data_IF_531849330873
#
_entry.id   IF_531849330873
#
_cell.length_a   1.000
_cell.length_b   1.000
_cell.length_c   1.000
_cell.angle_alpha   90.00
_cell.angle_beta   90.00
_cell.angle_gamma   90.00
#
_symmetry.space_group_name_H-M   'P 1'
#
loop_
_entity.id
_entity.type
_entity.pdbx_description
1 polymer ?
#
# COMPACT_ATOMS: atom_id res chain seq x y z
N UNK A 1 2.21 62.67 -26.94
CA UNK A 1 2.14 62.21 -25.64
C UNK A 1 0.44 61.52 -25.29
N UNK A 2 0.16 60.28 -25.84
CA UNK A 2 -0.49 59.66 -25.09
C UNK A 2 -0.28 58.64 -24.33
N UNK A 3 -0.84 58.26 -23.09
CA UNK A 3 -0.98 57.34 -22.28
C UNK A 3 -1.72 56.31 -23.29
N UNK A 4 -0.18 54.71 -22.95
CA UNK A 4 -0.66 53.14 -23.32
C UNK A 4 -1.69 52.97 -21.65
N UNK A 5 -2.80 52.81 -22.17
CA UNK A 5 -3.43 51.90 -21.60
C UNK A 5 -3.50 50.11 -21.67
N UNK A 6 -3.03 50.31 -20.08
CA UNK A 6 -2.76 48.39 -20.01
C UNK A 6 -4.25 47.22 -20.34
N UNK A 7 -3.39 46.59 -21.55
CA UNK A 7 -4.84 45.70 -21.60
C UNK A 7 -3.94 44.41 -21.05
N UNK A 8 -3.66 44.08 -19.82
CA UNK A 8 -3.56 42.81 -19.12
C UNK A 8 -4.31 42.53 -17.93
N UNK A 9 -5.90 42.26 -18.53
CA UNK A 9 -6.61 42.01 -17.07
C UNK A 9 -7.97 41.30 -18.03
N UNK A 10 -7.68 40.33 -18.51
CA UNK A 10 -8.64 39.46 -19.04
C UNK A 10 -8.09 38.12 -19.58
N UNK A 11 -7.85 37.49 -18.36
CA UNK A 11 -8.07 35.41 -18.53
C UNK A 11 -7.32 34.99 -17.21
N UNK A 12 -7.83 35.35 -16.04
CA UNK A 12 -7.20 34.39 -14.94
C UNK A 12 -8.85 33.92 -14.77
N UNK A 13 -9.34 33.00 -15.63
CA UNK A 13 -10.13 31.77 -15.78
C UNK A 13 -9.55 31.19 -14.70
N UNK A 14 -9.41 31.27 -13.02
CA UNK A 14 -9.03 30.36 -12.15
C UNK A 14 -9.94 29.03 -11.94
N UNK A 15 -9.42 28.19 -12.76
CA UNK A 15 -9.71 26.68 -13.03
C UNK A 15 -9.61 26.03 -12.14
N UNK A 16 -10.30 26.16 -10.84
CA UNK A 16 -10.17 24.93 -9.48
C UNK A 16 -9.83 23.63 -10.24
N UNK A 17 -9.16 22.96 -9.85
CA UNK A 17 -8.83 21.57 -9.78
C UNK A 17 -10.25 21.06 -9.75
N UNK A 18 -11.08 20.48 -10.38
CA UNK A 18 -12.60 19.42 -9.91
C UNK A 18 -12.13 18.77 -8.21
N UNK A 19 -11.88 19.41 -7.19
CA UNK A 19 -11.63 18.68 -5.98
C UNK A 19 -12.21 17.41 -6.03
N UNK A 20 -11.94 16.04 -6.37
CA UNK A 20 -12.43 14.42 -5.62
C UNK A 20 -13.31 14.72 -4.47
N UNK A 21 -14.24 14.42 -4.05
CA UNK A 21 -15.36 14.50 -3.22
C UNK A 21 -14.27 14.19 -2.33
N UNK A 22 -14.92 14.98 -0.65
CA UNK A 22 -14.55 14.33 0.33
C UNK A 22 -14.64 12.65 1.02
N UNK A 23 -15.57 12.30 0.23
CA UNK A 23 -15.74 10.89 0.73
C UNK A 23 -14.88 10.03 0.04
N UNK A 24 -14.63 10.84 -1.26
CA UNK A 24 -13.77 9.61 -1.94
C UNK A 24 -11.95 9.63 -1.39
N UNK A 25 -11.80 10.91 -0.93
CA UNK A 25 -10.47 11.24 -0.07
C UNK A 25 -10.52 10.18 1.03
N UNK A 26 -11.58 10.36 1.72
CA UNK A 26 -11.41 9.62 3.15
C UNK A 26 -10.93 7.89 2.64
N UNK A 27 -11.66 7.61 1.91
CA UNK A 27 -11.64 5.66 1.59
C UNK A 27 -10.69 5.61 1.17
N UNK A 28 -9.47 6.37 0.38
CA UNK A 28 -7.99 6.04 -0.11
C UNK A 28 -7.92 5.42 -0.85
N UNK A 29 -8.90 5.35 -1.97
CA UNK A 29 -8.76 4.40 -3.14
C UNK A 29 -7.69 4.18 -4.03
N UNK A 30 -6.75 4.78 -3.73
CA UNK A 30 -4.98 4.78 -4.53
C UNK A 30 -4.42 3.85 -3.29
N UNK A 31 -4.75 3.68 -2.03
CA UNK A 31 -4.02 2.90 -1.43
C UNK A 31 -4.70 1.56 -1.81
N UNK A 32 -5.57 1.52 -2.53
CA UNK A 32 -6.50 -0.21 -2.34
C UNK A 32 -5.52 -0.88 -3.35
N UNK A 33 -4.38 -0.10 -4.27
CA UNK A 33 -3.23 -1.15 -5.14
C UNK A 33 -2.62 -2.21 -3.85
N UNK A 34 -2.40 -1.86 -2.90
CA UNK A 34 -1.95 -3.00 -1.67
C UNK A 34 -2.54 -3.86 -1.58
N UNK A 35 -3.53 -3.85 -1.74
CA UNK A 35 -4.80 -5.20 -1.14
C UNK A 35 -4.93 -6.24 -2.54
N UNK A 36 -3.90 -5.68 -3.63
CA UNK A 36 -3.66 -6.57 -4.94
C UNK A 36 -2.93 -7.69 -4.33
N UNK A 37 -2.16 -7.71 -3.04
CA UNK A 37 -1.42 -8.66 -2.44
C UNK A 37 -2.72 -9.39 -1.51
N UNK A 38 -3.61 -9.25 -1.56
CA UNK A 38 -4.51 -10.44 -1.31
C UNK A 38 -4.76 -11.47 -2.62
N UNK A 39 -4.34 -11.40 -4.12
CA UNK A 39 -4.57 -11.68 -4.92
C UNK A 39 -3.60 -12.71 -5.03
N UNK A 40 -2.55 -12.59 -4.82
CA UNK A 40 -1.27 -13.25 -5.16
C UNK A 40 -1.83 -15.06 -5.14
N UNK A 41 -2.05 -15.08 -3.95
CA UNK A 41 -2.13 -16.86 -3.46
C UNK A 41 -3.20 -17.28 -4.52
N UNK A 42 -4.26 -16.86 -5.29
CA UNK A 42 -4.76 -16.99 -6.61
C UNK A 42 -3.72 -17.19 -7.38
N UNK A 43 -3.56 -16.81 -7.89
CA UNK A 43 -1.87 -16.65 -8.59
C UNK A 43 -1.26 -17.83 -8.83
N UNK A 44 -0.58 -17.90 -7.36
CA UNK A 44 0.35 -18.88 -6.96
C UNK A 44 0.11 -20.22 -7.43
N UNK A 45 -1.12 -20.54 -6.25
CA UNK A 45 -1.77 -21.77 -6.33
C UNK A 45 -2.27 -22.14 -7.58
N UNK A 46 -2.34 -21.36 -8.68
CA UNK A 46 -2.67 -21.71 -9.99
C UNK A 46 -4.23 -21.89 -10.04
N UNK A 47 -4.92 -21.35 -8.58
CA UNK A 47 -6.41 -21.38 -8.85
C UNK A 47 -7.47 -20.57 -9.52
N UNK A 48 -6.85 -20.09 -9.92
CA UNK A 48 -7.43 -18.69 -11.11
C UNK A 48 -8.44 -19.73 -12.19
N UNK A 49 -8.02 -20.84 -12.39
CA UNK A 49 -8.99 -21.63 -13.35
C UNK A 49 -10.69 -22.35 -12.30
N UNK A 50 -10.57 -22.17 -11.36
CA UNK A 50 -11.64 -22.13 -10.38
C UNK A 50 -12.58 -21.43 -10.65
N UNK A 51 -13.75 -20.91 -11.32
CA UNK A 51 -13.95 -19.96 -10.60
C UNK A 51 -14.65 -19.61 -10.10
N UNK A 52 -14.90 -20.70 -8.82
CA UNK A 52 -15.21 -20.03 -7.14
C UNK A 52 -14.17 -19.48 -6.44
N UNK A 53 -12.86 -19.83 -6.90
CA UNK A 53 -11.73 -19.39 -5.90
C UNK A 53 -11.74 -18.03 -6.40
N UNK A 54 -12.03 -17.56 -7.80
CA UNK A 54 -11.70 -16.20 -8.62
C UNK A 54 -12.30 -15.51 -7.59
N UNK A 55 -14.02 -15.92 -7.51
CA UNK A 55 -15.06 -15.02 -7.13
C UNK A 55 -14.70 -14.90 -5.58
N UNK A 56 -14.33 -15.94 -4.59
CA UNK A 56 -13.78 -15.97 -3.38
C UNK A 56 -12.53 -14.66 -3.35
N UNK A 57 -11.60 -15.03 -3.96
CA UNK A 57 -10.46 -13.86 -4.28
C UNK A 57 -10.71 -12.58 -4.74
N UNK A 58 -11.90 -11.77 -5.44
CA UNK A 58 -11.94 -10.97 -5.68
C UNK A 58 -13.19 -10.06 -4.40
N UNK A 59 -13.90 -11.15 -3.64
CA UNK A 59 -14.65 -10.56 -2.19
C UNK A 59 -13.92 -10.38 -1.10
N UNK A 60 -12.50 -11.28 -1.61
CA UNK A 60 -12.04 -10.85 -0.29
C UNK A 60 -11.11 -9.52 -0.34
N UNK A 61 -10.69 -9.74 -1.56
CA UNK A 61 -9.95 -8.15 -2.02
C UNK A 61 -10.47 -6.85 -2.06
N UNK A 62 -12.14 -6.63 -2.15
CA UNK A 62 -13.26 -5.63 -1.80
C UNK A 62 -13.35 -5.65 -0.71
N UNK A 63 -13.47 -6.63 0.85
CA UNK A 63 -13.44 -6.71 1.81
C UNK A 63 -12.14 -5.82 2.27
N UNK A 64 -10.85 -6.53 2.18
CA UNK A 64 -9.54 -5.65 2.73
C UNK A 64 -9.24 -4.45 1.93
N UNK A 65 -9.73 -3.93 1.20
CA UNK A 65 -9.80 -2.58 0.50
C UNK A 65 -11.13 -1.69 1.73
N UNK A 66 -12.35 -2.04 1.79
CA UNK A 66 -13.15 -1.71 3.08
C UNK A 66 -12.28 -1.40 4.08
N UNK A 67 -11.84 -2.56 4.54
CA UNK A 67 -10.92 -2.86 6.16
C UNK A 67 -9.86 -1.95 6.14
N UNK A 68 -8.88 -1.64 4.74
CA UNK A 68 -8.06 -0.96 4.99
C UNK A 68 -8.63 0.60 4.89
N UNK A 69 -9.57 0.73 4.24
CA UNK A 69 -9.92 2.63 4.07
C UNK A 69 -10.43 2.58 5.48
N UNK A 70 -11.58 1.93 6.75
CA UNK A 70 -11.23 2.13 7.89
C UNK A 70 -10.45 2.34 8.91
N UNK A 71 -9.32 1.39 8.24
CA UNK A 71 -8.01 1.94 9.51
C UNK A 71 -7.62 3.02 8.91
N UNK A 72 -7.79 3.52 7.57
CA UNK A 72 -7.19 4.80 7.44
C UNK A 72 -7.61 5.74 7.89
N UNK A 73 -9.26 5.71 7.94
CA UNK A 73 -10.37 6.75 8.82
C UNK A 73 -10.30 6.52 10.26
N UNK A 74 -9.37 5.76 11.14
CA UNK A 74 -9.48 5.89 12.57
C UNK A 74 -7.96 6.25 12.46
N UNK A 75 -6.84 5.74 12.00
CA UNK A 75 -5.40 6.66 11.89
C UNK A 75 -5.86 8.06 11.66
N UNK A 76 -6.83 8.97 10.92
CA UNK A 76 -6.67 10.13 10.58
C UNK A 76 -7.54 10.78 11.36
N UNK A 77 -8.72 10.13 12.12
CA UNK A 77 -8.99 10.54 13.78
C UNK A 77 -7.99 10.71 14.54
N UNK A 78 -7.24 9.76 15.21
CA UNK A 78 -6.09 9.65 16.28
C UNK A 78 -4.85 10.55 15.33
N UNK A 79 -4.51 10.80 14.24
CA UNK A 79 -3.62 11.76 13.63
C UNK A 79 -4.24 13.32 13.58
N UNK A 80 -5.27 13.55 13.72
CA UNK A 80 -6.27 15.12 13.08
C UNK A 80 -5.05 16.32 13.57
N UNK A 81 -4.53 16.13 14.69
CA UNK A 81 -3.91 17.35 15.35
C UNK A 81 -2.59 17.56 14.37
N UNK A 82 -2.37 16.37 14.49
CA UNK A 82 -0.72 16.47 14.01
C UNK A 82 -0.72 16.71 12.69
N UNK A 83 -1.97 16.30 11.83
CA UNK A 83 -2.19 16.38 10.05
C UNK A 83 -2.74 17.95 9.88
N UNK A 84 -3.41 18.51 11.01
CA UNK A 84 -3.49 20.16 10.94
C UNK A 84 -2.39 20.83 10.93
N UNK A 85 -1.58 20.50 11.55
CA UNK A 85 -0.63 21.30 11.52
C UNK A 85 0.33 21.17 10.36
N UNK A 86 0.63 20.26 9.52
CA UNK A 86 1.23 20.24 8.26
C UNK A 86 0.11 20.46 7.16
N UNK A 87 0.75 21.37 6.17
CA UNK A 87 0.35 22.03 5.27
C UNK A 87 -0.57 21.10 4.36
N UNK A 88 0.00 20.30 3.85
CA UNK A 88 -0.12 19.63 2.41
C UNK A 88 -0.83 18.60 3.34
N UNK A 89 -1.03 17.59 4.30
CA UNK A 89 -1.90 17.08 5.03
C UNK A 89 -3.44 17.47 5.14
N UNK A 90 -3.16 18.55 6.11
CA UNK A 90 -4.50 19.76 5.99
C UNK A 90 -5.34 19.43 4.63
N UNK A 91 -4.53 19.99 3.73
CA UNK A 91 -5.31 20.03 2.72
C UNK A 91 -6.09 18.77 1.95
N UNK A 92 -4.99 17.64 2.05
CA UNK A 92 -5.76 16.09 1.35
C UNK A 92 -6.70 15.61 2.30
N UNK A 93 -6.41 15.43 4.13
CA UNK A 93 -6.89 14.72 4.57
C UNK A 93 -8.76 15.66 4.72
N UNK A 94 -9.64 14.94 4.89
CA UNK A 94 -10.74 15.29 5.11
C UNK A 94 -11.57 15.60 5.91
N UNK A 95 -10.70 14.94 7.63
CA UNK A 95 -10.98 15.09 8.98
C UNK A 95 -10.20 16.57 9.40
N UNK A 96 -8.85 16.30 8.90
CA UNK A 96 -7.83 17.49 9.28
C UNK A 96 -8.26 18.56 8.55
N UNK A 97 -8.47 18.87 7.24
CA UNK A 97 -9.41 20.25 6.90
C UNK A 97 -10.65 20.28 7.67
N UNK A 98 -11.57 19.68 8.00
CA UNK A 98 -12.77 19.73 8.94
C UNK A 98 -13.77 19.96 7.81
N UNK A 99 -13.79 19.10 6.24
CA UNK A 99 -14.67 19.12 5.25
C UNK A 99 -15.75 17.42 5.66
N UNK A 100 -14.72 16.32 6.55
CA UNK A 100 -15.80 15.64 7.55
C UNK A 100 -15.46 15.59 8.87
N UNK A 101 -16.48 15.57 9.51
CA UNK A 101 -16.48 15.88 11.04
C UNK A 101 -16.22 14.38 11.88
N UNK A 102 -15.24 14.70 12.59
CA UNK A 102 -14.75 13.07 13.78
C UNK A 102 -16.61 12.39 14.06
N UNK A 103 -17.58 13.10 14.26
CA UNK A 103 -18.12 12.70 14.63
C UNK A 103 -18.68 11.62 13.63
N UNK A 104 -18.93 12.00 12.53
CA UNK A 104 -19.42 11.42 11.36
C UNK A 104 -18.20 9.82 10.93
N UNK A 105 -17.24 10.48 10.83
CA UNK A 105 -16.18 9.73 10.89
C UNK A 105 -16.11 8.41 11.71
N UNK A 106 -16.34 8.44 13.30
CA UNK A 106 -16.74 7.67 13.91
C UNK A 106 -18.03 6.55 13.82
N UNK A 107 -19.19 7.67 13.14
CA UNK A 107 -19.99 6.58 12.66
C UNK A 107 -20.02 5.64 11.55
N UNK A 108 -19.45 6.21 10.81
CA UNK A 108 -18.88 5.57 9.47
C UNK A 108 -18.31 4.32 9.79
N UNK A 109 -16.96 4.26 10.55
CA UNK A 109 -16.24 3.30 11.19
C UNK A 109 -17.14 2.28 11.92
N UNK A 110 -17.67 2.66 12.96
CA UNK A 110 -18.79 1.92 13.81
C UNK A 110 -19.23 1.51 12.92
N UNK A 111 -20.40 1.34 11.53
CA UNK A 111 -21.13 0.41 10.73
C UNK A 111 -20.07 0.01 10.02
N UNK A 112 -18.91 0.10 9.12
CA UNK A 112 -18.37 -0.24 8.09
C UNK A 112 -18.11 -1.55 9.28
N UNK A 113 -16.83 -1.43 10.12
CA UNK A 113 -16.49 -2.82 10.66
C UNK A 113 -17.02 -3.68 10.86
N UNK A 114 -18.39 -3.59 11.63
CA UNK A 114 -19.33 -4.76 11.95
C UNK A 114 -19.61 -5.31 10.77
N UNK A 115 -20.56 -4.81 9.45
CA UNK A 115 -20.32 -5.53 8.14
C UNK A 115 -19.11 -5.88 7.77
N UNK A 116 -18.14 -5.70 7.56
CA UNK A 116 -16.70 -6.28 6.47
C UNK A 116 -16.65 -7.29 7.66
N UNK A 117 -16.76 -7.32 8.94
CA UNK A 117 -16.14 -8.08 9.76
C UNK A 117 -17.79 -9.62 9.48
N UNK A 118 -18.78 -9.16 9.58
CA UNK A 118 -19.79 -10.29 8.45
C UNK A 118 -19.39 -10.81 7.05
N UNK A 119 -19.16 -9.68 6.64
CA UNK A 119 -19.00 -10.35 5.14
C UNK A 119 -17.55 -11.29 5.03
N UNK A 120 -16.71 -10.97 6.02
CA UNK A 120 -15.66 -11.69 6.37
C UNK A 120 -16.21 -13.11 6.61
N UNK A 121 -16.90 -13.39 7.23
CA UNK A 121 -17.48 -14.21 8.41
C UNK A 121 -18.36 -15.14 7.24
N UNK A 122 -18.86 -15.22 6.26
CA UNK A 122 -19.12 -15.40 5.06
C UNK A 122 -18.49 -15.80 4.23
N UNK A 123 -17.37 -15.25 4.06
CA UNK A 123 -16.26 -16.06 3.26
C UNK A 123 -15.77 -17.13 3.71
N UNK A 124 -15.54 -17.22 5.28
CA UNK A 124 -14.81 -18.04 5.72
C UNK A 124 -14.17 -17.52 7.16
N UNK A 125 -14.03 -18.40 8.08
CA UNK A 125 -14.07 -18.24 9.70
C UNK A 125 -12.31 -18.23 10.06
N UNK A 126 -11.27 -18.70 8.97
CA UNK A 126 -10.14 -18.82 8.79
C UNK A 126 -9.84 -16.71 8.37
N UNK A 127 -10.80 -16.85 7.39
CA UNK A 127 -10.95 -15.18 6.43
C UNK A 127 -11.00 -13.93 7.41
N UNK A 128 -12.25 -14.22 8.09
CA UNK A 128 -12.62 -14.01 9.47
C UNK A 128 -11.46 -13.26 10.72
N UNK A 129 -10.29 -13.94 10.63
CA UNK A 129 -9.48 -14.01 11.60
C UNK A 129 -8.67 -13.17 11.29
N UNK A 130 -8.26 -13.70 10.07
CA UNK A 130 -7.23 -12.70 9.14
C UNK A 130 -7.49 -11.02 9.23
N UNK A 131 -8.85 -11.25 8.69
CA UNK A 131 -9.50 -9.62 8.70
C UNK A 131 -9.41 -8.94 10.14
N UNK A 132 -9.30 -9.51 10.84
CA UNK A 132 -9.77 -9.38 12.24
C UNK A 132 -7.99 -9.00 13.02
N UNK A 133 -7.51 -10.15 12.87
CA UNK A 133 -5.94 -9.44 12.89
C UNK A 133 -5.18 -8.13 12.37
N UNK A 134 -5.95 -8.19 10.82
CA UNK A 134 -5.40 -6.64 10.43
C UNK A 134 -6.00 -5.50 11.21
N UNK A 135 -7.12 -5.12 11.77
CA UNK A 135 -7.76 -4.39 12.38
C UNK A 135 -7.40 -3.74 13.51
N UNK A 136 -6.58 -5.39 14.37
CA UNK A 136 -6.15 -5.32 16.20
C UNK A 136 -4.99 -4.78 15.16
N UNK A 137 -3.89 -4.86 14.56
CA UNK A 137 -2.63 -4.26 13.80
C UNK A 137 -2.66 -3.01 13.64
N UNK A 138 -3.54 -2.56 12.54
CA UNK A 138 -3.83 -1.01 11.81
C UNK A 138 -4.18 -0.34 13.34
N UNK A 139 -4.81 -0.62 14.41
CA UNK A 139 -5.38 0.10 15.32
C UNK A 139 -3.92 0.10 16.28
N UNK A 140 -3.19 -0.70 16.63
CA UNK A 140 -2.20 -0.79 17.54
C UNK A 140 -1.19 -0.01 16.79
N UNK A 141 -1.10 -0.07 16.00
CA UNK A 141 -0.19 0.83 14.64
C UNK A 141 -0.49 2.18 15.10
N UNK A 142 -1.88 2.56 14.95
CA UNK A 142 -2.20 3.78 15.00
C UNK A 142 -1.67 4.32 16.51
N UNK A 143 -2.31 4.34 17.22
CA UNK A 143 -2.03 4.10 18.62
C UNK A 143 -0.51 4.22 19.16
N UNK A 144 0.08 3.18 19.21
CA UNK A 144 1.38 3.20 19.68
C UNK A 144 2.70 2.58 19.03
N UNK A 145 2.36 1.53 18.40
CA UNK A 145 3.36 0.74 16.62
C UNK A 145 4.08 1.99 16.19
N UNK A 146 3.75 2.83 15.64
CA UNK A 146 4.53 4.14 14.61
C UNK A 146 4.93 4.78 14.99
N UNK A 147 5.51 4.84 16.84
CA UNK A 147 6.26 5.70 17.40
C UNK A 147 7.73 4.52 17.46
N UNK A 148 7.76 3.66 17.96
CA UNK A 148 8.90 2.26 18.04
C UNK A 148 9.37 1.85 16.57
N UNK A 149 10.76 1.97 16.91
CA UNK A 149 12.01 1.84 16.22
C UNK A 149 11.78 0.47 15.72
N UNK A 150 12.13 0.31 14.54
CA UNK A 150 12.11 -1.36 13.78
C UNK A 150 10.46 -1.97 13.87
N UNK A 151 9.91 -1.53 15.53
CA UNK A 151 8.71 -1.94 15.18
C UNK A 151 7.31 -1.66 14.18
N UNK A 152 7.87 -0.51 13.76
CA UNK A 152 6.70 0.47 12.83
C UNK A 152 7.18 -0.72 11.60
N UNK A 153 8.76 -0.77 10.60
CA UNK A 153 8.69 -1.29 9.76
C UNK A 153 8.14 -2.63 10.07
N UNK A 154 8.04 -3.75 10.85
CA UNK A 154 7.85 -4.88 10.79
C UNK A 154 6.08 -4.97 10.91
N UNK A 155 6.01 -3.85 11.62
CA UNK A 155 3.82 -3.79 11.55
C UNK A 155 3.53 -3.72 10.30
N UNK A 156 3.89 -2.58 9.33
CA UNK A 156 3.59 -2.20 7.90
C UNK A 156 3.70 -3.65 7.30
N UNK A 157 5.19 -4.32 7.33
CA UNK A 157 5.44 -5.54 6.72
C UNK A 157 4.18 -6.97 6.85
N UNK A 158 3.97 -6.99 8.42
CA UNK A 158 3.08 -7.74 8.83
C UNK A 158 1.72 -7.57 8.33
N UNK A 159 1.16 -5.66 7.95
CA UNK A 159 0.15 -5.71 7.16
C UNK A 159 -0.46 -6.56 5.84
N UNK A 160 1.11 -6.69 5.16
CA UNK A 160 0.92 -7.34 3.94
C UNK A 160 1.14 -8.65 3.98
N UNK A 161 1.64 -9.25 4.82
CA UNK A 161 1.64 -10.46 5.08
C UNK A 161 0.26 -11.23 5.34
N UNK A 162 -0.02 -10.65 6.51
CA UNK A 162 -1.97 -10.23 6.49
C UNK A 162 -3.02 -10.21 5.57
N UNK A 163 -2.65 -10.08 4.38
CA UNK A 163 -3.25 -9.72 3.43
C UNK A 163 -3.02 -10.87 2.22
N UNK A 164 -1.58 -11.47 2.05
CA UNK A 164 -1.36 -12.23 0.99
C UNK A 164 -2.17 -14.07 2.47
N UNK A 165 -2.15 -13.96 3.59
CA UNK A 165 -2.55 -14.85 4.32
C UNK A 165 -3.99 -15.24 4.19
N UNK A 166 -4.95 -14.02 3.85
CA UNK A 166 -6.15 -13.35 4.05
C UNK A 166 -6.44 -14.62 2.82
N UNK A 167 -5.80 -13.48 1.56
CA UNK A 167 -6.02 -13.79 0.15
C UNK A 167 -5.87 -15.73 0.40
N UNK A 168 -5.39 -16.65 0.90
CA UNK A 168 -5.10 -17.63 1.15
C UNK A 168 -5.98 -18.59 1.38
N UNK A 169 -6.54 -18.20 3.09
CA UNK A 169 -7.61 -18.69 3.54
C UNK A 169 -9.04 -18.08 3.01
N UNK A 170 -9.10 -17.38 2.43
CA UNK A 170 -9.95 -17.06 1.52
C UNK A 170 -10.45 -18.08 0.90
N UNK A 171 -9.73 -18.92 -0.30
CA UNK A 171 -9.62 -19.80 -1.37
C UNK A 171 -9.07 -21.30 -0.60
N UNK A 172 -8.87 -21.71 0.33
CA UNK A 172 -8.49 -22.77 1.12
C UNK A 172 -7.17 -23.14 0.78
N UNK A 173 -6.30 -22.32 0.31
CA UNK A 173 -4.80 -22.98 0.47
C UNK A 173 -4.03 -22.17 1.50
N UNK A 174 -3.32 -23.60 1.28
CA UNK A 174 -1.84 -23.32 1.79
C UNK A 174 -0.83 -22.18 1.68
N UNK A 175 -0.53 -21.35 2.03
CA UNK A 175 0.23 -20.33 2.14
C UNK A 175 1.92 -21.10 2.31
N UNK A 176 2.51 -20.92 1.28
CA UNK A 176 4.34 -21.96 1.06
C UNK A 176 4.66 -20.56 2.00
N UNK A 177 5.55 -21.61 2.63
CA UNK A 177 6.99 -20.67 3.74
C UNK A 177 7.87 -19.83 3.14
N UNK A 178 8.33 -20.06 1.76
CA UNK A 178 8.91 -19.07 0.53
C UNK A 178 7.85 -17.78 0.56
N UNK A 179 6.80 -18.34 -0.33
CA UNK A 179 6.30 -16.88 -0.55
C UNK A 179 5.40 -16.16 1.14
N UNK A 180 5.44 -16.45 2.43
CA UNK A 180 5.64 -15.82 3.25
C UNK A 180 6.59 -14.82 3.68
N UNK A 181 7.93 -15.44 3.34
CA UNK A 181 9.19 -14.59 4.02
C UNK A 181 9.44 -13.88 2.85
N UNK A 182 9.35 -14.15 1.11
CA UNK A 182 8.92 -13.27 0.26
C UNK A 182 8.37 -12.33 0.53
N UNK A 183 7.26 -12.42 0.96
CA UNK A 183 6.04 -10.77 1.37
C UNK A 183 6.66 -10.05 2.18
N UNK A 184 7.47 -10.80 3.04
CA UNK A 184 7.65 -9.83 4.59
C UNK A 184 9.00 -9.23 4.16
N UNK A 185 9.50 -9.84 3.47
CA UNK A 185 10.82 -8.91 2.61
C UNK A 185 11.18 -7.78 1.92
N UNK A 186 9.86 -8.14 1.08
CA UNK A 186 9.70 -7.41 -0.05
C UNK A 186 9.05 -5.97 0.85
N UNK A 187 7.60 -6.60 1.27
CA UNK A 187 7.67 -5.25 2.59
C UNK A 187 8.64 -4.72 3.41
N UNK A 188 8.82 -4.90 3.87
CA UNK A 188 10.05 -4.48 4.76
C UNK A 188 10.69 -3.78 3.54
N UNK A 189 11.26 -4.26 2.37
CA UNK A 189 11.95 -3.00 1.74
C UNK A 189 11.09 -2.05 1.45
N UNK A 190 10.19 -2.03 0.98
CA UNK A 190 9.36 -0.71 1.05
C UNK A 190 9.04 -0.24 2.16
N UNK A 191 8.88 -0.67 2.82
CA UNK A 191 8.53 0.28 4.09
C UNK A 191 10.21 1.16 4.55
N UNK A 192 11.27 0.50 4.53
CA UNK A 192 12.49 1.20 4.36
C UNK A 192 12.84 2.69 3.94
N UNK A 193 12.72 2.20 2.45
CA UNK A 193 12.68 3.15 1.42
C UNK A 193 11.53 3.96 1.33
N UNK A 194 10.16 3.75 1.89
CA UNK A 194 9.45 5.19 2.20
C UNK A 194 9.62 5.82 3.68
N UNK A 195 11.06 5.23 4.68
CA UNK A 195 10.87 6.34 5.23
C UNK A 195 12.26 7.07 5.27
N UNK A 196 13.17 6.28 3.95
CA UNK A 196 14.47 7.06 3.47
C UNK A 196 14.01 7.84 2.61
N UNK A 197 13.07 8.31 1.96
CA UNK A 197 12.28 9.01 1.47
C UNK A 197 11.81 9.83 2.05
N UNK A 198 10.63 9.68 3.67
CA UNK A 198 10.26 10.68 4.09
C UNK A 198 11.64 11.40 4.79
N UNK A 199 12.74 11.04 5.45
CA UNK A 199 14.00 11.50 5.92
C UNK A 199 14.34 12.29 4.73
N UNK A 200 14.40 11.96 3.37
CA UNK A 200 15.10 13.26 2.32
C UNK A 200 14.33 14.65 1.99
N UNK A 201 12.95 14.14 2.10
CA UNK A 201 11.66 15.10 1.70
C UNK A 201 11.53 16.15 2.78
N UNK A 202 12.34 16.18 3.98
CA UNK A 202 11.43 17.06 5.09
C UNK A 202 12.67 17.48 6.16
N UNK A 203 13.04 18.62 5.88
CA UNK A 203 14.05 19.48 6.92
C UNK A 203 12.94 19.44 8.38
N UNK A 204 11.47 19.33 8.59
CA UNK A 204 10.48 19.74 9.09
C UNK A 204 9.95 18.42 10.01
N UNK A 205 10.30 17.43 8.75
CA UNK A 205 9.34 16.48 9.23
C UNK A 205 9.58 15.52 10.69
N UNK A 206 10.39 15.34 11.19
CA UNK A 206 11.25 15.19 12.47
C UNK A 206 10.04 15.51 13.35
N UNK A 207 9.42 16.47 13.08
CA UNK A 207 8.89 16.99 14.22
C UNK A 207 7.52 16.68 14.52
N UNK A 208 7.18 16.08 12.88
CA UNK A 208 5.50 15.52 12.79
C UNK A 208 5.81 13.95 13.02
N UNK A 209 6.34 12.97 12.78
CA UNK A 209 6.92 11.63 13.00
C UNK A 209 8.14 11.34 14.10
N UNK A 210 7.73 11.03 15.45
CA UNK A 210 8.62 10.81 16.71
C UNK A 210 9.74 9.46 15.73
N UNK A 211 8.94 8.71 15.67
CA UNK A 211 9.84 7.37 14.99
C UNK A 211 11.35 8.04 13.83
N UNK A 212 10.87 9.12 13.21
CA UNK A 212 12.17 9.51 12.49
C UNK A 212 13.34 9.80 12.69
N UNK A 213 13.14 10.39 14.23
CA UNK A 213 14.26 11.08 15.09
C UNK A 213 15.31 9.74 15.35
N UNK A 214 14.84 8.65 15.15
CA UNK A 214 15.90 7.52 15.73
C UNK A 214 16.16 7.01 14.07
N UNK A 215 16.48 7.93 13.34
CA UNK A 215 16.63 6.66 12.01
C UNK A 215 17.74 7.63 10.76
N UNK A 216 18.38 7.23 10.28
CA UNK A 216 19.17 7.70 9.35
C UNK A 216 18.98 7.64 7.74
N UNK A 217 19.16 8.26 6.97
CA UNK A 217 19.14 8.42 5.71
C UNK A 217 19.79 6.51 5.01
N UNK A 218 21.32 6.33 5.68
CA UNK A 218 22.11 5.18 5.54
C UNK A 218 21.90 4.13 6.43
N UNK A 219 20.89 3.93 7.73
CA UNK A 219 20.58 2.93 8.26
C UNK A 219 19.20 2.81 7.92
N UNK A 220 18.33 3.25 6.77
CA UNK A 220 17.36 3.13 6.05
C UNK A 220 17.65 2.30 4.71
N UNK A 221 18.57 3.03 3.99
CA UNK A 221 19.47 1.97 3.28
C UNK A 221 19.95 0.98 2.98
N UNK A 222 20.90 0.59 4.46
CA UNK A 222 21.32 -0.23 5.10
C UNK A 222 19.76 -1.65 5.03
N UNK A 223 18.96 -1.37 5.67
CA UNK A 223 18.25 -1.99 6.06
C UNK A 223 16.86 -2.34 4.33
N UNK A 224 17.17 -1.51 3.88
CA UNK A 224 16.12 -1.89 2.51
C UNK A 224 17.18 -2.45 1.37
N UNK A 225 18.42 -2.46 1.72
CA UNK A 225 19.41 -3.44 1.02
C UNK A 225 19.28 -5.16 1.37
N UNK A 226 19.09 -4.99 3.13
CA UNK A 226 19.58 -6.37 3.17
C UNK A 226 17.70 -6.88 2.83
N UNK A 227 16.80 -5.98 3.17
CA UNK A 227 15.35 -6.83 2.50
C UNK A 227 15.18 -6.89 0.97
N UNK A 228 16.17 -6.43 0.43
CA UNK A 228 15.48 -6.55 -1.00
C UNK A 228 16.41 -7.71 -1.66
N UNK A 229 17.47 -7.99 -0.88
CA UNK A 229 18.78 -9.27 -1.60
C UNK A 229 17.90 -10.72 -0.86
N UNK A 230 17.27 -10.76 0.70
CA UNK A 230 16.17 -11.56 0.98
C UNK A 230 14.80 -11.59 -0.10
N UNK A 231 14.46 -10.99 -0.35
CA UNK A 231 13.34 -10.70 -1.40
C UNK A 231 13.77 -11.93 -2.37
N UNK A 232 14.87 -11.44 -2.84
CA UNK A 232 15.50 -12.36 -4.35
C UNK A 232 15.67 -13.19 -3.73
N UNK A 233 16.51 -13.73 -2.95
CA UNK A 233 16.98 -14.98 -2.89
C UNK A 233 15.33 -15.91 -1.97
N UNK A 234 14.72 -15.14 -1.47
CA UNK A 234 13.10 -16.25 -0.91
C UNK A 234 12.23 -16.48 -2.35
N UNK A 235 11.79 -15.63 -2.97
CA UNK A 235 11.52 -15.58 -4.33
C UNK A 235 12.40 -16.55 -4.97
N UNK A 236 13.76 -16.37 -5.62
CA UNK A 236 14.58 -17.98 -5.77
C UNK A 236 14.42 -19.18 -5.26
N UNK A 237 14.31 -19.19 -3.82
CA UNK A 237 14.20 -20.55 -3.17
C UNK A 237 12.90 -21.22 -3.65
N UNK A 238 11.65 -19.77 -3.87
CA UNK A 238 10.09 -20.76 -3.97
C UNK A 238 10.13 -20.95 -5.26
N UNK A 239 10.36 -20.21 -6.12
CA UNK A 239 11.19 -20.81 -7.71
C UNK A 239 11.59 -22.41 -7.80
N UNK A 240 12.70 -22.40 -7.26
CA UNK A 240 13.59 -23.48 -7.58
C UNK A 240 12.59 -24.59 -7.08
N UNK A 241 12.26 -24.48 -5.82
CA UNK A 241 11.16 -25.61 -4.90
C UNK A 241 9.59 -26.02 -5.31
N UNK A 242 9.15 -24.78 -5.92
CA UNK A 242 7.77 -24.86 -5.75
C UNK A 242 7.25 -24.38 -7.20
N UNK A 243 7.68 -23.77 -8.04
CA UNK A 243 7.31 -23.17 -9.28
C UNK A 243 8.11 -22.76 -9.84
N UNK A 244 9.29 -24.18 -11.06
CA UNK A 244 10.25 -23.49 -11.58
C UNK A 244 9.96 -22.80 -12.64
N UNK A 245 8.68 -22.75 -13.42
CA UNK A 245 8.34 -22.18 -14.33
C UNK A 245 8.34 -20.56 -14.53
N UNK A 246 7.95 -20.17 -12.79
CA UNK A 246 7.93 -18.84 -12.88
C UNK A 246 9.60 -17.80 -13.18
N UNK A 247 10.44 -18.67 -13.20
CA UNK A 247 12.35 -18.21 -13.19
C UNK A 247 11.93 -17.10 -14.73
N UNK A 248 10.92 -17.28 -15.65
CA UNK A 248 10.50 -16.18 -16.59
C UNK A 248 9.99 -14.91 -16.03
N UNK A 249 9.84 -14.86 -14.60
CA UNK A 249 9.35 -13.85 -14.13
C UNK A 249 10.33 -13.00 -13.29
N UNK A 250 11.72 -13.47 -13.24
CA UNK A 250 12.84 -12.58 -12.82
C UNK A 250 13.09 -11.62 -13.26
N UNK A 251 13.51 -11.78 -14.61
CA UNK A 251 13.80 -10.15 -14.94
C UNK A 251 12.97 -9.06 -14.85
N UNK A 252 11.22 -9.44 -14.95
CA UNK A 252 10.42 -8.20 -14.90
C UNK A 252 10.60 -8.34 -13.41
N UNK A 253 10.45 -9.08 -12.64
CA UNK A 253 10.78 -8.15 -11.26
C UNK A 253 11.74 -7.48 -10.59
N UNK A 254 13.27 -7.79 -10.94
CA UNK A 254 14.35 -7.35 -11.07
C UNK A 254 14.18 -5.92 -11.84
N UNK A 255 13.55 -5.81 -13.07
CA UNK A 255 13.12 -4.34 -13.58
C UNK A 255 12.39 -3.70 -12.79
N UNK A 256 11.54 -4.17 -12.07
CA UNK A 256 10.32 -3.60 -11.43
C UNK A 256 10.70 -2.79 -10.07
N UNK A 257 11.43 -3.73 -9.49
CA UNK A 257 12.57 -3.49 -8.09
C UNK A 257 13.56 -2.15 -8.36
N UNK A 258 14.30 -2.21 -9.26
CA UNK A 258 15.00 -1.53 -9.86
C UNK A 258 14.33 -0.03 -10.18
N UNK A 259 13.26 0.02 -11.10
CA UNK A 259 12.44 1.45 -11.25
C UNK A 259 11.87 1.70 -9.95
N UNK A 260 11.74 1.28 -9.23
CA UNK A 260 10.94 1.15 -7.84
C UNK A 260 11.91 2.46 -7.19
N UNK A 261 13.05 1.61 -7.06
CA UNK A 261 14.35 2.20 -6.30
C UNK A 261 14.74 3.80 -7.09
N UNK A 262 14.58 4.01 -8.50
CA UNK A 262 15.13 5.01 -8.93
C UNK A 262 13.80 5.69 -9.39
N UNK A 263 12.70 5.41 -8.94
CA UNK A 263 11.41 6.49 -9.12
C UNK A 263 11.52 6.92 -7.33
N UNK A 264 12.04 6.47 -6.22
CA UNK A 264 12.08 6.79 -5.37
C UNK A 264 13.73 8.37 -5.06
N UNK A 265 14.38 7.63 -5.65
CA UNK A 265 15.71 8.49 -5.78
C UNK A 265 15.45 10.04 -6.57
N UNK A 266 14.17 9.82 -7.81
CA UNK A 266 14.11 10.86 -8.05
C UNK A 266 12.89 11.99 -6.77
N UNK A 267 12.39 11.71 -6.41
CA UNK A 267 11.10 11.92 -5.27
C UNK A 267 11.79 13.77 -4.96
N UNK A 268 13.10 13.09 -4.11
CA UNK A 268 13.55 14.90 -3.60
C UNK A 268 14.18 15.94 -3.90
N UNK A 269 14.46 15.13 -5.62
CA UNK A 269 15.27 16.61 -6.90
C UNK A 269 13.96 16.80 -6.99
N UNK A 270 12.64 16.61 -7.08
CA UNK A 270 11.70 17.26 -8.15
C UNK A 270 10.76 17.74 -6.93
N UNK A 271 10.75 17.70 -5.57
CA UNK A 271 10.19 18.39 -4.54
C UNK A 271 8.64 18.04 -4.52
N UNK A 272 8.26 16.92 -4.87
CA UNK A 272 6.86 16.59 -4.71
C UNK A 272 7.05 16.10 -3.69
N UNK A 273 6.10 16.08 -3.18
CA UNK A 273 5.35 15.39 -2.02
C UNK A 273 4.54 14.18 -1.88
N UNK A 274 4.69 13.47 -3.00
CA UNK A 274 3.41 12.47 -3.78
C UNK A 274 3.52 11.30 -2.99
N UNK A 275 2.74 10.92 -2.52
CA UNK A 275 2.90 9.24 -2.18
C UNK A 275 3.69 8.08 -2.66
N UNK A 276 4.49 7.63 -2.17
CA UNK A 276 5.28 6.53 -2.90
C UNK A 276 4.56 5.49 -4.00
N UNK A 277 2.71 5.29 -3.69
CA UNK A 277 1.97 4.34 -4.08
C UNK A 277 1.31 5.34 -5.01
N UNK A 278 1.17 6.74 -4.78
CA UNK A 278 0.55 7.28 -6.22
C UNK A 278 1.57 7.66 -7.29
N UNK A 279 3.01 7.38 -7.27
CA UNK A 279 4.06 7.72 -8.18
C UNK A 279 3.95 6.04 -8.90
N UNK A 280 3.87 4.97 -8.15
CA UNK A 280 3.80 3.80 -8.91
C UNK A 280 2.40 3.56 -9.88
N UNK A 281 1.58 3.95 -9.58
CA UNK A 281 0.44 4.21 -10.15
C UNK A 281 0.59 5.09 -11.42
N UNK A 282 1.23 6.07 -11.31
CA UNK A 282 1.46 7.17 -12.46
C UNK A 282 2.04 6.84 -13.60
N UNK A 283 3.36 5.88 -13.06
CA UNK A 283 4.58 5.40 -14.20
C UNK A 283 3.88 4.14 -14.92
N UNK A 284 4.13 4.80 -16.25
CA UNK A 284 3.75 3.54 -17.52
C UNK A 284 4.56 2.54 -17.08
N UNK A 285 5.46 2.42 -16.53
CA UNK A 285 6.71 1.49 -17.30
C UNK A 285 6.69 0.40 -15.65
N UNK A 286 6.46 1.14 -14.32
CA UNK A 286 5.97 0.12 -13.27
C UNK A 286 4.41 -0.74 -13.75
N UNK A 287 3.61 0.09 -14.16
CA UNK A 287 2.62 0.05 -14.69
C UNK A 287 2.49 -1.95 -15.72
N UNK A 288 3.36 -1.36 -16.70
CA UNK A 288 3.88 -2.25 -17.55
C UNK A 288 4.41 -3.74 -17.19
N UNK A 289 5.34 -3.23 -16.42
CA UNK A 289 5.95 -4.27 -15.58
C UNK A 289 5.18 -4.99 -14.23
N UNK A 290 4.26 -4.79 -13.63
CA UNK A 290 3.74 -5.42 -13.09
C UNK A 290 2.19 -5.95 -14.10
N UNK A 291 2.07 -5.44 -15.15
CA UNK A 291 1.03 -6.12 -16.12
C UNK A 291 1.56 -7.64 -16.93
N UNK A 292 3.07 -7.14 -17.07
CA UNK A 292 4.03 -8.44 -18.51
C UNK A 292 4.30 -9.41 -16.72
N UNK A 293 4.63 -8.99 -15.64
CA UNK A 293 4.68 -10.31 -14.14
C UNK A 293 3.50 -10.62 -14.53
N UNK A 294 2.73 -10.54 -13.94
CA UNK A 294 1.22 -11.30 -14.15
C UNK A 294 0.81 -11.94 -15.05
N UNK A 295 0.68 -11.12 -16.59
CA UNK A 295 0.62 -11.52 -17.65
C UNK A 295 1.49 -13.51 -17.34
N UNK A 296 2.93 -13.27 -17.52
CA UNK A 296 3.86 -14.38 -17.72
C UNK A 296 3.17 -15.18 -16.58
N UNK A 297 3.29 -14.74 -15.31
CA UNK A 297 3.02 -15.61 -14.23
C UNK A 297 1.52 -16.76 -14.70
N UNK A 298 0.85 -16.22 -14.87
CA UNK A 298 -0.95 -16.94 -15.24
C UNK A 298 -0.43 -17.83 -16.70
N UNK A 299 0.14 -17.46 -17.32
CA UNK A 299 0.31 -18.03 -18.61
C UNK A 299 1.56 -19.30 -18.81
N UNK A 300 2.68 -19.19 -17.97
CA UNK A 300 3.69 -20.09 -17.56
C UNK A 300 2.70 -20.86 -16.65
N UNK A 301 1.80 -20.68 -15.59
CA UNK A 301 1.21 -21.71 -14.45
C UNK A 301 0.45 -21.93 -15.25
N UNK A 302 -0.32 -21.53 -16.65
CA UNK A 302 -1.45 -22.16 -16.76
C UNK A 302 -1.13 -23.69 -18.18
N UNK A 303 0.05 -22.81 -18.44
CA UNK A 303 0.67 -24.22 -19.54
C UNK A 303 1.67 -25.42 -18.59
N UNK A 304 1.79 -25.24 -17.29
CA UNK A 304 2.24 -26.52 -16.82
C UNK A 304 1.71 -27.48 -16.89
N UNK A 305 1.24 -28.80 -17.40
CA UNK A 305 1.23 -29.72 -17.24
C UNK A 305 0.68 -30.45 -15.69
N UNK A 306 -0.77 -30.97 -15.88
CA UNK A 306 -1.49 -31.57 -14.24
C UNK A 306 -1.05 -32.42 -13.44
#
# INVERSE_FOLDING_TARGET
>A
VLPSESRNDLTAVNERPLRTPAVIRLLRPAQWLKNGFVLGPLIFSRSFVSQSAVLHSLAAFLIFCGVASAGYIINDIYDRESDRAHPSKKRSRPIASGEISVRVAIIVVSIAIPLLLAAAFFVSIKFLLAVALYLLLTAAYSIRLKTMPIIDLFTIASGFVLRVWGGAVAIDVVLSVWMFITTLSLALYLAATKRRQELLTTTAASEFRAVLQHYSVALMDYYSEIAVVATFVFYGLYIVTVRPQLAATVPVVLFGVFRYRYLMELSPIEGTMESPTDRLVRDPQMIIAAILWAAISVIVLYLEPS
#
